data_IF_392551740310
#
_entry.id   IF_392551740310
#
_cell.length_a   1.000
_cell.length_b   1.000
_cell.length_c   1.000
_cell.angle_alpha   90.00
_cell.angle_beta   90.00
_cell.angle_gamma   90.00
#
_symmetry.space_group_name_H-M   'P 1'
#
loop_
_entity.id
_entity.type
_entity.pdbx_description
1 polymer ?
#
# COMPACT_ATOMS: atom_id res chain seq x y z
N UNK A 1 17.17 2.12 25.96
CA UNK A 1 17.69 1.63 24.08
C UNK A 1 18.03 3.19 23.81
N UNK A 2 19.66 3.44 23.46
CA UNK A 2 19.51 4.46 22.38
C UNK A 2 19.37 5.21 21.32
N UNK A 3 19.58 6.08 20.86
CA UNK A 3 19.21 7.04 19.80
C UNK A 3 19.30 5.80 18.32
N UNK A 4 20.47 5.34 18.22
CA UNK A 4 20.38 4.52 17.35
C UNK A 4 20.18 3.26 17.35
N UNK A 5 20.03 2.46 18.29
CA UNK A 5 19.16 1.03 18.32
C UNK A 5 17.45 1.67 17.89
N UNK A 6 17.43 2.84 18.68
CA UNK A 6 15.99 3.31 18.26
C UNK A 6 15.48 3.16 15.94
N UNK A 7 16.70 3.87 15.90
CA UNK A 7 16.81 4.49 14.62
C UNK A 7 16.52 3.07 13.94
N UNK A 8 17.83 1.94 14.34
CA UNK A 8 17.71 0.76 13.46
C UNK A 8 16.28 -0.05 13.51
N UNK A 9 15.61 -0.07 14.70
CA UNK A 9 14.70 -0.93 14.56
C UNK A 9 13.31 -0.30 14.01
N UNK A 10 13.22 1.27 13.71
CA UNK A 10 12.01 1.82 12.95
C UNK A 10 12.52 1.71 11.99
N UNK A 11 13.50 1.81 11.03
CA UNK A 11 13.95 1.84 9.82
C UNK A 11 14.22 0.39 9.33
N UNK A 12 14.23 -0.85 10.07
CA UNK A 12 13.82 -1.88 9.75
C UNK A 12 12.30 -2.40 9.77
N UNK A 13 11.41 -2.19 10.79
CA UNK A 13 9.86 -2.03 10.82
C UNK A 13 9.62 -1.42 9.46
N UNK A 14 10.13 -0.12 8.98
CA UNK A 14 9.79 0.14 8.03
C UNK A 14 9.96 -0.21 6.63
N UNK A 15 10.83 -1.00 6.31
CA UNK A 15 11.10 -1.50 5.09
C UNK A 15 10.55 -2.93 5.20
N UNK A 16 10.81 -3.45 6.29
CA UNK A 16 9.31 -4.92 6.29
C UNK A 16 8.36 -4.55 6.12
N UNK A 17 7.35 -3.70 6.64
CA UNK A 17 6.43 -2.79 6.55
C UNK A 17 6.20 -2.75 4.55
N UNK A 18 7.17 -1.83 4.06
CA UNK A 18 7.37 -1.37 2.33
C UNK A 18 6.85 -2.92 2.21
N UNK A 19 7.65 -3.52 2.11
CA UNK A 19 8.42 -5.14 1.51
C UNK A 19 7.00 -5.91 1.45
N UNK A 20 6.04 -5.65 2.68
CA UNK A 20 5.02 -6.60 2.64
C UNK A 20 3.99 -6.50 2.17
N UNK A 21 3.85 -4.60 2.13
CA UNK A 21 2.84 -4.08 1.21
C UNK A 21 2.93 -3.93 0.07
N UNK A 22 4.24 -4.31 -0.58
CA UNK A 22 4.49 -4.60 -2.48
C UNK A 22 4.20 -6.13 -2.26
N UNK A 23 4.61 -6.63 -1.67
CA UNK A 23 4.21 -8.24 -1.47
C UNK A 23 2.79 -8.65 -1.64
N UNK A 24 1.97 -7.60 -1.43
CA UNK A 24 0.38 -8.43 -1.07
C UNK A 24 -0.05 -7.57 -2.13
N UNK A 25 0.35 -6.52 -2.57
CA UNK A 25 -0.35 -5.86 -3.71
C UNK A 25 0.49 -6.60 -5.49
N UNK A 26 1.43 -7.19 -5.17
CA UNK A 26 1.73 -8.47 -6.35
C UNK A 26 0.92 -10.03 -6.37
N UNK A 27 0.50 -10.00 -5.00
CA UNK A 27 -0.05 -11.12 -4.43
C UNK A 27 -1.75 -10.53 -5.24
N UNK A 28 -2.40 -9.24 -5.15
CA UNK A 28 -3.44 -9.44 -5.68
C UNK A 28 -3.51 -9.33 -6.83
N UNK A 29 -2.40 -8.70 -7.77
CA UNK A 29 -1.97 -8.60 -8.93
C UNK A 29 -2.49 -9.95 -9.32
N UNK A 30 -1.74 -11.13 -9.03
CA UNK A 30 -1.32 -12.57 -9.82
C UNK A 30 -2.72 -13.21 -9.21
N UNK A 31 -3.57 -12.85 -8.31
CA UNK A 31 -4.65 -13.03 -8.37
C UNK A 31 -6.01 -12.75 -9.14
N UNK A 32 -6.08 -11.55 -9.76
CA UNK A 32 -6.69 -10.48 -10.17
C UNK A 32 -6.64 -10.91 -11.67
N UNK A 33 -5.05 -10.78 -12.05
CA UNK A 33 -4.67 -11.39 -13.71
C UNK A 33 -4.99 -12.82 -14.01
N UNK A 34 -5.44 -13.54 -13.02
CA UNK A 34 -5.42 -15.28 -13.62
C UNK A 34 -6.29 -15.17 -14.82
N UNK A 35 -6.13 -16.09 -15.65
CA UNK A 35 -7.12 -16.74 -16.82
C UNK A 35 -8.34 -17.27 -16.26
N UNK A 36 -7.91 -18.01 -15.29
CA UNK A 36 -9.01 -18.77 -14.49
C UNK A 36 -9.82 -17.80 -13.46
N UNK A 37 -11.28 -17.39 -13.85
CA UNK A 37 -12.33 -16.89 -13.07
C UNK A 37 -12.37 -17.43 -11.52
N UNK A 38 -11.54 -18.62 -11.09
CA UNK A 38 -12.04 -19.29 -10.10
C UNK A 38 -11.94 -19.05 -8.55
N UNK A 39 -10.90 -17.66 -8.39
CA UNK A 39 -10.68 -16.85 -6.95
C UNK A 39 -11.55 -16.84 -6.36
N UNK A 40 -11.65 -17.35 -4.97
CA UNK A 40 -13.09 -16.49 -3.87
C UNK A 40 -12.72 -15.10 -3.90
N UNK A 41 -13.83 -14.63 -3.99
CA UNK A 41 -14.02 -13.11 -3.37
C UNK A 41 -13.67 -13.26 -1.95
N UNK A 42 -13.87 -13.81 -1.09
CA UNK A 42 -13.40 -13.81 0.36
C UNK A 42 -12.07 -14.13 0.33
N UNK A 43 -11.05 -13.95 -0.63
CA UNK A 43 -9.22 -14.69 -0.19
C UNK A 43 -9.12 -13.19 -0.70
N UNK A 44 -9.55 -12.86 -1.89
CA UNK A 44 -9.40 -11.03 -2.42
C UNK A 44 -9.45 -10.33 -1.32
N UNK A 45 -10.76 -10.26 -0.67
CA UNK A 45 -11.18 -9.39 0.50
C UNK A 45 -10.28 -9.64 1.77
N UNK A 46 -9.52 -10.83 1.92
CA UNK A 46 -8.35 -10.52 3.31
C UNK A 46 -6.95 -10.37 3.11
N UNK A 47 -6.43 -10.56 1.39
CA UNK A 47 -5.38 -9.73 1.16
C UNK A 47 -5.35 -8.52 1.03
N UNK A 48 -6.57 -8.11 0.35
CA UNK A 48 -7.02 -6.46 0.73
C UNK A 48 -6.74 -5.91 1.81
N UNK A 49 -7.54 -6.36 3.14
CA UNK A 49 -7.74 -6.42 4.32
C UNK A 49 -6.03 -6.36 4.84
N UNK A 50 -5.23 -7.27 4.17
CA UNK A 50 -3.94 -6.91 4.93
C UNK A 50 -3.13 -5.98 4.30
N UNK A 51 -3.27 -5.68 2.91
CA UNK A 51 -2.80 -4.62 2.31
C UNK A 51 -3.23 -3.46 2.80
N UNK A 52 -3.98 -3.43 3.47
CA UNK A 52 -4.71 -1.62 4.20
C UNK A 52 -3.74 -1.97 5.53
N UNK A 53 -3.72 -2.88 6.06
CA UNK A 53 -3.13 -3.09 7.17
C UNK A 53 -1.54 -2.42 7.56
N UNK A 54 -0.94 -3.07 6.02
CA UNK A 54 0.58 -3.24 5.81
C UNK A 54 0.61 -1.66 5.60
N UNK A 55 -0.35 -1.03 4.69
CA UNK A 55 0.01 0.40 4.26
C UNK A 55 -0.57 1.25 5.71
N UNK A 56 -1.38 1.05 6.87
CA UNK A 56 -1.42 1.69 8.22
C UNK A 56 0.05 1.51 8.90
N UNK A 57 0.46 0.13 8.68
CA UNK A 57 1.39 0.19 10.03
C UNK A 57 3.02 1.01 9.24
N UNK A 58 3.26 1.02 7.58
CA UNK A 58 3.98 1.77 6.57
C UNK A 58 4.43 3.07 7.24
N UNK A 59 2.71 3.86 7.26
CA UNK A 59 2.45 4.95 7.70
C UNK A 59 2.79 5.83 8.67
N UNK A 60 2.42 4.54 10.13
CA UNK A 60 2.96 4.79 11.03
C UNK A 60 4.14 4.79 11.51
N UNK A 61 4.67 3.90 11.19
CA UNK A 61 6.29 3.87 11.48
C UNK A 61 6.78 4.55 10.54
N UNK A 62 6.50 5.40 9.33
CA UNK A 62 7.16 6.11 8.60
C UNK A 62 7.38 7.55 9.30
N UNK A 63 5.93 7.96 10.19
CA UNK A 63 5.56 9.06 11.19
C UNK A 63 6.45 8.71 12.42
N UNK A 64 6.75 7.96 12.78
CA UNK A 64 7.51 7.37 13.93
C UNK A 64 9.20 7.76 13.59
N UNK A 65 9.50 7.79 12.46
CA UNK A 65 10.74 7.83 11.68
C UNK A 65 10.85 9.71 11.91
N UNK A 66 9.96 10.41 11.22
CA UNK A 66 9.88 11.62 11.36
C UNK A 66 10.28 12.41 12.75
N UNK A 67 10.18 11.85 13.37
CA UNK A 67 9.60 12.30 15.19
C UNK A 67 10.78 11.95 15.70
N UNK A 68 11.23 10.68 15.67
CA UNK A 68 12.07 9.83 16.81
C UNK A 68 13.53 9.32 15.32
N UNK A 69 13.27 9.39 14.47
CA UNK A 69 14.86 9.21 13.69
C UNK A 69 15.44 9.72 13.71
N UNK A 70 16.98 9.34 13.46
CA UNK A 70 17.80 10.12 13.68
C UNK A 70 18.29 11.48 12.61
N UNK A 71 17.45 11.56 11.63
CA UNK A 71 17.26 12.82 10.27
C UNK A 71 17.14 13.77 11.10
N UNK A 72 15.94 13.81 12.05
CA UNK A 72 15.38 14.66 12.60
C UNK A 72 14.22 15.19 11.64
N UNK A 73 13.20 16.12 12.52
CA UNK A 73 12.06 16.01 11.46
C UNK A 73 12.08 16.94 10.52
N UNK A 74 13.19 18.40 10.75
CA UNK A 74 12.77 19.27 9.74
C UNK A 74 13.83 18.64 8.45
N UNK A 75 14.93 17.67 8.36
CA UNK A 75 15.17 16.74 7.45
C UNK A 75 14.04 16.50 6.50
N UNK A 76 12.38 16.25 6.65
CA UNK A 76 11.48 15.77 6.24
C UNK A 76 10.66 16.38 5.85
N UNK A 77 9.98 17.25 6.69
CA UNK A 77 9.05 18.55 6.64
C UNK A 77 9.56 19.02 5.77
N UNK A 78 10.59 19.92 5.65
CA UNK A 78 11.16 21.05 4.78
C UNK A 78 11.45 20.56 3.06
N UNK A 79 11.43 19.07 2.96
CA UNK A 79 11.95 18.31 2.01
C UNK A 79 11.06 18.27 0.68
N UNK A 80 10.80 18.99 0.07
CA UNK A 80 9.45 18.69 -0.96
C UNK A 80 9.41 17.46 -1.75
N UNK A 81 10.13 16.57 -2.15
CA UNK A 81 10.37 15.41 -2.33
C UNK A 81 9.82 14.40 -1.35
N UNK A 82 10.00 14.71 0.06
CA UNK A 82 9.11 13.94 1.33
C UNK A 82 7.58 14.19 1.17
N UNK A 83 6.95 15.58 0.55
CA UNK A 83 5.73 15.42 0.59
C UNK A 83 5.45 15.21 -0.94
N UNK A 84 6.40 15.00 -2.05
CA UNK A 84 5.80 14.15 -2.82
C UNK A 84 5.44 13.09 -2.71
N UNK A 85 6.42 12.03 -2.46
CA UNK A 85 6.13 10.74 -1.61
C UNK A 85 4.94 10.49 -0.90
N UNK A 86 4.64 11.15 -0.08
CA UNK A 86 3.44 11.30 0.93
C UNK A 86 2.11 11.40 0.45
N UNK A 87 2.26 12.33 -1.10
CA UNK A 87 1.02 12.36 -1.63
C UNK A 87 0.97 11.35 -2.97
N UNK A 88 1.90 10.59 -3.38
CA UNK A 88 2.08 9.02 -3.89
C UNK A 88 1.32 8.33 -3.25
N UNK A 89 1.77 7.87 -1.58
CA UNK A 89 1.15 7.17 -0.85
C UNK A 89 0.12 7.11 -0.33
N UNK A 90 -0.66 8.83 -0.39
CA UNK A 90 -2.18 8.89 -0.16
C UNK A 90 -2.76 8.88 -0.96
N UNK A 91 -2.71 8.91 -2.58
CA UNK A 91 -3.20 8.05 -3.47
C UNK A 91 -3.04 7.24 -3.74
N UNK A 92 -2.38 6.06 -3.56
CA UNK A 92 -2.47 4.40 -3.47
C UNK A 92 -4.04 4.44 -2.74
N UNK A 93 -3.34 5.06 -1.54
CA UNK A 93 -4.06 4.61 -0.33
C UNK A 93 -5.93 5.11 -0.87
N UNK A 94 -6.00 6.61 -1.38
CA UNK A 94 -7.41 6.38 -1.96
C UNK A 94 -7.72 6.16 -3.02
N UNK A 95 -7.31 5.45 -3.88
CA UNK A 95 -7.65 4.48 -4.95
C UNK A 95 -7.98 3.22 -4.32
N UNK A 96 -7.09 2.47 -3.23
CA UNK A 96 -7.57 1.34 -3.06
C UNK A 96 -8.85 1.44 -2.12
N UNK A 97 -9.39 2.40 -1.79
CA UNK A 97 -11.03 2.60 -1.35
C UNK A 97 -11.39 2.09 -1.49
N UNK A 98 -11.36 2.18 -2.94
CA UNK A 98 -13.00 1.86 -4.23
C UNK A 98 -12.93 -0.06 -4.45
N UNK A 99 -11.46 -0.68 -4.82
CA UNK A 99 -11.63 -2.14 -4.13
C UNK A 99 -11.63 -2.79 -3.00
N UNK A 100 -11.43 -2.09 -2.11
CA UNK A 100 -11.66 -2.75 -0.92
C UNK A 100 -13.48 -2.51 -0.62
N UNK A 101 -13.84 -1.77 -1.19
CA UNK A 101 -15.84 -1.96 -0.97
C UNK A 101 -16.23 -2.65 -2.01
N UNK A 102 -15.77 -2.67 -2.99
CA UNK A 102 -15.90 -4.23 -3.99
C UNK A 102 -16.16 -4.97 -3.29
N UNK A 103 -15.03 -5.76 -2.73
CA UNK A 103 -14.18 -6.76 -2.29
C UNK A 103 -15.57 -6.88 -1.63
N UNK A 104 -15.94 -6.63 -0.01
CA UNK A 104 -17.19 -6.26 0.82
C UNK A 104 -17.86 -6.56 0.47
N UNK A 105 -18.92 -5.78 -0.81
CA UNK A 105 -19.91 -5.92 -1.61
C UNK A 105 -20.12 -6.89 -2.30
N UNK A 106 -19.15 -7.67 -2.76
CA UNK A 106 -18.92 -8.86 -3.46
C UNK A 106 -18.95 -10.19 -2.69
N UNK A 107 -18.60 -10.00 -1.49
CA UNK A 107 -18.31 -11.02 -0.30
C UNK A 107 -19.64 -10.97 0.53
N UNK A 108 -20.65 -9.59 0.31
CA UNK A 108 -21.87 -9.85 1.09
C UNK A 108 -22.96 -10.91 0.01
N UNK A 109 -22.60 -10.42 -1.49
CA UNK A 109 -23.67 -10.80 -2.02
C UNK A 109 -23.52 -12.31 -2.48
N UNK A 110 -22.20 -13.18 -1.89
CA UNK A 110 -21.59 -14.69 -2.00
C UNK A 110 -22.88 -15.19 -0.93
N UNK A 111 -22.24 -14.71 0.04
CA UNK A 111 -23.12 -14.95 0.80
C UNK A 111 -24.56 -15.60 1.59
N UNK A 112 -24.95 -14.68 0.40
CA UNK A 112 -26.94 -14.77 -0.04
C UNK A 112 -27.14 -15.50 -1.12
N UNK A 113 -25.98 -15.84 -2.42
CA UNK A 113 -26.39 -16.26 -3.57
C UNK A 113 -24.42 -17.24 -3.41
N UNK A 114 -24.43 -18.28 -3.54
CA UNK A 114 -23.51 -19.23 -3.80
C UNK A 114 -22.99 -18.90 -5.32
N UNK A 115 -24.35 -19.51 -6.05
CA UNK A 115 -23.49 -18.41 -7.47
C UNK A 115 -23.27 -17.24 -8.08
N UNK A 116 -22.98 -16.45 -7.18
CA UNK A 116 -22.86 -14.88 -7.63
C UNK A 116 -21.57 -15.24 -8.07
N UNK A 117 -21.38 -14.31 -9.40
CA UNK A 117 -20.21 -13.72 -9.77
C UNK A 117 -19.99 -12.29 -10.14
N UNK A 118 -19.09 -11.45 -9.98
CA UNK A 118 -19.13 -10.11 -10.54
C UNK A 118 -19.15 -10.01 -11.64
N UNK A 119 -19.80 -8.93 -12.38
CA UNK A 119 -19.83 -8.24 -13.67
C UNK A 119 -18.67 -7.76 -14.00
N UNK A 120 -18.41 -8.25 -15.76
CA UNK A 120 -16.88 -8.24 -15.92
C UNK A 120 -16.67 -6.98 -15.96
N UNK A 121 -17.12 -5.72 -16.35
CA UNK A 121 -17.07 -4.39 -15.99
C UNK A 121 -16.49 -3.98 -14.91
N UNK A 122 -17.14 -4.63 -13.53
CA UNK A 122 -16.53 -4.02 -12.27
C UNK A 122 -15.21 -4.76 -12.23
N UNK A 123 -15.17 -6.05 -12.77
CA UNK A 123 -13.61 -6.78 -12.60
C UNK A 123 -12.74 -5.70 -13.17
N UNK A 124 -13.43 -5.70 -14.26
CA UNK A 124 -12.21 -4.66 -15.53
C UNK A 124 -11.79 -3.26 -14.40
N UNK A 125 -12.86 -2.66 -13.39
CA UNK A 125 -12.38 -1.54 -12.96
C UNK A 125 -11.49 -1.71 -12.07
N UNK A 126 -11.70 -2.97 -11.23
CA UNK A 126 -10.71 -3.03 -10.03
C UNK A 126 -9.31 -3.62 -10.81
N UNK A 127 -8.89 -4.18 -12.00
CA UNK A 127 -7.67 -4.70 -12.65
C UNK A 127 -7.17 -2.98 -13.07
N UNK A 128 -8.03 -1.99 -13.21
CA UNK A 128 -7.34 -1.18 -13.40
C UNK A 128 -6.62 0.02 -12.44
N UNK A 129 -7.82 -0.11 -11.23
CA UNK A 129 -7.46 0.48 -10.09
C UNK A 129 -6.15 -0.05 -9.28
N UNK A 130 -5.98 -1.51 -9.39
CA UNK A 130 -4.62 -2.13 -9.12
C UNK A 130 -3.43 -1.77 -10.10
N UNK A 131 -3.91 -1.24 -11.13
CA UNK A 131 -2.59 -0.91 -11.86
C UNK A 131 -2.05 0.22 -11.75
N UNK A 132 -3.37 1.25 -11.48
CA UNK A 132 -3.08 2.61 -10.92
C UNK A 132 -1.82 1.92 -9.62
N UNK A 133 -2.32 2.01 -8.54
CA UNK A 133 -1.40 1.73 -7.01
C UNK A 133 -0.36 0.61 -7.26
N UNK A 134 0.00 -0.11 -8.56
CA UNK A 134 1.36 -0.39 -9.02
C UNK A 134 1.94 0.40 -9.55
N UNK A 135 1.64 1.93 -10.08
CA UNK A 135 2.39 2.76 -10.74
C UNK A 135 2.76 3.53 -9.74
N UNK A 136 2.06 3.81 -9.16
CA UNK A 136 2.26 5.01 -7.98
C UNK A 136 3.18 4.33 -6.81
N UNK A 137 2.96 2.91 -6.55
CA UNK A 137 4.25 2.49 -5.22
C UNK A 137 5.07 2.35 -5.92
N UNK A 138 5.63 1.90 -7.18
CA UNK A 138 6.71 1.81 -7.90
C UNK A 138 7.65 3.32 -7.94
N UNK A 139 7.28 4.29 -7.75
CA UNK A 139 7.36 6.05 -8.25
C UNK A 139 8.27 6.41 -6.35
N UNK A 140 7.56 5.58 -5.50
CA UNK A 140 7.72 5.84 -3.85
C UNK A 140 8.75 5.34 -3.28
N UNK A 141 9.64 4.57 -3.51
CA UNK A 141 10.89 3.96 -3.33
C UNK A 141 11.82 4.98 -4.53
N UNK A 142 11.44 5.53 -5.33
CA UNK A 142 12.52 6.69 -6.24
C UNK A 142 12.28 7.53 -4.97
N UNK A 143 11.26 8.72 -5.16
CA UNK A 143 11.22 9.85 -4.22
C UNK A 143 12.07 9.23 -3.03
N UNK A 144 11.59 8.16 -2.24
CA UNK A 144 12.57 8.29 -0.82
C UNK A 144 14.42 8.26 -1.32
N UNK A 145 14.58 7.35 -2.07
CA UNK A 145 16.04 7.74 -2.43
C UNK A 145 16.53 8.76 -2.98
N UNK A 146 15.82 9.53 -3.55
CA UNK A 146 16.46 10.66 -4.10
C UNK A 146 16.10 12.00 -2.36
N UNK A 147 15.48 11.62 -1.74
CA UNK A 147 15.15 12.65 -0.10
C UNK A 147 16.70 11.61 0.36
N UNK A 148 16.60 10.64 0.70
CA UNK A 148 17.68 10.07 1.59
C UNK A 148 18.63 10.33 0.91
N UNK A 149 18.86 11.30 -0.34
CA UNK A 149 20.10 11.75 -0.89
C UNK A 149 20.44 13.09 -0.61
N UNK A 150 19.43 13.60 -0.29
CA UNK A 150 19.30 15.01 0.23
C UNK A 150 18.78 15.81 -0.93
N UNK A 151 18.58 15.34 -1.92
CA UNK A 151 17.91 16.09 -3.01
C UNK A 151 16.66 16.79 -2.63
N UNK A 152 16.46 18.39 -2.91
CA UNK A 152 15.15 18.88 -2.12
C UNK A 152 15.83 19.65 -0.84
N UNK A 153 16.98 19.34 -0.16
CA UNK A 153 17.09 19.97 1.10
C UNK A 153 18.24 21.07 0.42
#
# INVERSE_FOLDING_TARGET
MDAMGLDVILASLHHLAAFSLVGLLAVEAALLFRPDKSVPVARMARIDLYFGLAALLLLVIGVLRVIYGIKGSAFYVQNPVFWTKMVLFGTVGIISIWPTVQYLRWQSKLRRDTGFWPDAAAFRWVRLALVAEIAFTVAIPVTAAMMARGIGL
#
